data_IF_228909799582
#
_entry.id   IF_228909799582
#
_cell.length_a   1.000
_cell.length_b   1.000
_cell.length_c   1.000
_cell.angle_alpha   90.00
_cell.angle_beta   90.00
_cell.angle_gamma   90.00
#
_symmetry.space_group_name_H-M   'P 1'
#
loop_
_entity.id
_entity.type
_entity.pdbx_description
1 polymer ?
#
# COMPACT_ATOMS: atom_id res chain seq x y z
N UNK A 1 -44.62 -2.06 36.74
CA UNK A 1 -44.06 -3.16 37.06
C UNK A 1 -42.61 -2.48 36.18
N UNK A 2 -42.05 -2.56 37.08
CA UNK A 2 -40.51 -2.14 36.52
C UNK A 2 -39.79 -3.13 35.88
N UNK A 3 -39.90 -3.49 34.86
CA UNK A 3 -38.82 -4.62 34.46
C UNK A 3 -37.40 -4.50 34.08
N UNK A 4 -36.58 -3.70 35.28
CA UNK A 4 -35.61 -4.15 35.27
C UNK A 4 -34.50 -5.00 33.75
N UNK A 5 -34.64 -5.02 32.96
CA UNK A 5 -33.50 -5.94 32.42
C UNK A 5 -32.68 -5.76 31.97
N UNK A 6 -31.91 -6.91 32.86
CA UNK A 6 -30.35 -6.64 32.76
C UNK A 6 -29.74 -7.26 31.50
N UNK A 7 -29.21 -6.38 31.63
CA UNK A 7 -28.18 -6.78 30.38
C UNK A 7 -27.04 -7.65 30.54
N UNK A 8 -27.50 -8.79 29.78
CA UNK A 8 -25.88 -9.96 29.92
C UNK A 8 -25.16 -9.13 28.92
N UNK A 9 -23.96 -9.42 29.86
CA UNK A 9 -23.04 -8.80 28.84
C UNK A 9 -22.29 -9.90 28.12
N UNK A 10 -22.69 -10.58 26.65
CA UNK A 10 -22.45 -11.16 25.97
C UNK A 10 -21.09 -11.13 25.89
N UNK A 11 -20.07 -12.14 26.15
CA UNK A 11 -18.54 -11.98 25.20
C UNK A 11 -18.35 -12.01 24.13
N UNK A 12 -16.86 -11.75 23.33
CA UNK A 12 -16.70 -11.50 22.07
C UNK A 12 -17.10 -12.89 21.57
N UNK A 13 -16.23 -14.24 22.84
CA UNK A 13 -16.20 -15.34 22.21
C UNK A 13 -17.62 -16.21 22.08
N UNK A 14 -18.63 -15.76 22.51
CA UNK A 14 -20.14 -16.03 22.37
C UNK A 14 -20.82 -15.87 20.90
N UNK A 15 -20.49 -14.88 20.78
CA UNK A 15 -21.03 -13.64 19.66
C UNK A 15 -19.94 -14.60 18.68
N UNK A 16 -18.99 -15.07 18.41
CA UNK A 16 -18.42 -15.85 17.41
C UNK A 16 -19.28 -17.56 17.38
N UNK A 17 -19.45 -17.78 18.43
CA UNK A 17 -21.04 -19.34 18.60
C UNK A 17 -21.81 -19.14 18.03
N UNK A 18 -22.45 -18.12 18.25
CA UNK A 18 -23.81 -17.89 17.68
C UNK A 18 -24.09 -17.27 16.52
N UNK A 19 -22.84 -16.84 15.51
CA UNK A 19 -22.50 -16.39 14.28
C UNK A 19 -22.13 -17.54 12.89
N UNK A 20 -22.73 -17.32 12.11
CA UNK A 20 -21.99 -18.52 11.33
C UNK A 20 -20.38 -18.42 10.71
N UNK A 21 -19.83 -19.62 10.73
CA UNK A 21 -18.18 -19.50 10.65
C UNK A 21 -17.84 -18.81 9.61
N UNK A 22 -16.75 -18.28 10.21
CA UNK A 22 -15.63 -17.15 9.33
C UNK A 22 -16.52 -15.54 9.29
N UNK A 23 -17.65 -15.10 9.83
CA UNK A 23 -18.32 -14.02 9.58
C UNK A 23 -17.61 -12.94 10.60
N UNK A 24 -17.58 -13.57 11.78
CA UNK A 24 -16.87 -12.89 12.81
C UNK A 24 -15.63 -14.00 13.56
N UNK A 25 -14.59 -13.40 14.01
CA UNK A 25 -13.52 -14.23 15.20
C UNK A 25 -13.58 -12.94 15.93
N UNK A 26 -12.65 -13.62 17.72
CA UNK A 26 -12.41 -12.84 18.48
C UNK A 26 -10.55 -12.96 18.77
N UNK A 27 -10.07 -11.81 19.19
CA UNK A 27 -8.60 -11.64 19.15
C UNK A 27 -8.56 -10.79 20.56
N UNK A 28 -7.68 -11.28 21.54
CA UNK A 28 -7.89 -10.18 22.68
C UNK A 28 -9.01 -9.82 23.43
N UNK A 29 -9.85 -10.19 23.10
CA UNK A 29 -11.04 -10.10 23.93
C UNK A 29 -11.94 -8.80 22.95
N UNK A 30 -11.85 -8.52 21.92
CA UNK A 30 -12.26 -8.02 20.85
C UNK A 30 -13.14 -9.05 19.94
N UNK A 31 -14.31 -7.99 19.49
CA UNK A 31 -14.75 -9.19 18.23
C UNK A 31 -14.48 -8.02 17.12
N UNK A 32 -13.83 -9.13 16.42
CA UNK A 32 -14.03 -8.30 14.51
C UNK A 32 -14.85 -9.11 13.70
N UNK A 33 -14.93 -8.17 12.63
CA UNK A 33 -15.75 -8.78 11.50
C UNK A 33 -15.34 -9.43 10.43
N UNK A 34 -14.94 -10.10 9.63
CA UNK A 34 -14.07 -10.62 8.82
C UNK A 34 -14.06 -10.00 7.63
N UNK A 35 -15.67 -9.89 6.67
CA UNK A 35 -15.73 -8.75 6.01
C UNK A 35 -15.29 -7.88 5.53
N UNK A 36 -15.81 -7.27 7.11
CA UNK A 36 -15.12 -5.59 7.42
C UNK A 36 -13.73 -5.21 7.82
N UNK A 37 -13.59 -6.18 8.03
CA UNK A 37 -11.82 -5.83 8.92
C UNK A 37 -11.98 -4.58 9.40
N UNK A 38 -12.90 -4.78 10.63
CA UNK A 38 -13.05 -3.97 11.93
C UNK A 38 -13.68 -4.58 12.81
N UNK A 39 -13.31 -3.52 14.28
CA UNK A 39 -13.27 -4.29 15.36
C UNK A 39 -14.84 -3.63 15.70
N UNK A 40 -15.86 -5.16 16.12
CA UNK A 40 -17.67 -4.49 16.71
C UNK A 40 -17.41 -4.29 18.16
N UNK A 41 -18.23 -3.47 18.84
CA UNK A 41 -18.49 -3.33 19.89
C UNK A 41 -19.01 -4.49 20.16
N UNK A 42 -18.80 -5.55 21.08
CA UNK A 42 -19.33 -7.12 21.42
C UNK A 42 -19.76 -6.85 22.89
N UNK A 43 -20.09 -5.82 23.25
CA UNK A 43 -20.71 -5.52 25.08
C UNK A 43 -22.54 -5.89 24.53
N UNK A 44 -22.92 -5.20 23.10
CA UNK A 44 -24.27 -4.63 23.02
C UNK A 44 -24.61 -5.51 21.74
N UNK A 45 -25.24 -6.66 22.14
CA UNK A 45 -25.57 -7.75 20.91
C UNK A 45 -26.57 -6.79 19.75
N UNK A 46 -27.11 -5.49 20.06
CA UNK A 46 -27.52 -4.84 19.16
C UNK A 46 -27.01 -3.97 17.93
N UNK A 47 -25.55 -3.55 18.90
CA UNK A 47 -24.33 -3.40 18.24
C UNK A 47 -23.93 -4.01 17.22
N UNK A 48 -23.48 -5.71 17.53
CA UNK A 48 -23.37 -6.57 16.63
C UNK A 48 -24.36 -7.11 15.58
N UNK A 49 -25.94 -7.21 16.21
CA UNK A 49 -26.62 -7.10 14.76
C UNK A 49 -26.84 -6.05 13.85
N UNK A 50 -26.26 -5.07 14.06
CA UNK A 50 -27.08 -3.67 13.30
C UNK A 50 -25.25 -3.59 12.55
N UNK A 51 -24.54 -4.07 12.73
CA UNK A 51 -23.35 -4.09 11.73
C UNK A 51 -23.48 -5.41 10.92
N UNK A 52 -24.19 -6.71 11.23
CA UNK A 52 -24.35 -7.47 10.45
C UNK A 52 -25.48 -7.45 9.41
N UNK A 53 -26.60 -6.41 9.73
CA UNK A 53 -27.51 -5.76 8.86
C UNK A 53 -27.22 -4.95 7.88
N UNK A 54 -26.15 -3.83 8.16
CA UNK A 54 -25.73 -2.53 7.51
C UNK A 54 -25.44 -2.66 5.59
N UNK A 55 -26.29 -2.33 5.09
CA UNK A 55 -26.16 -2.26 3.78
C UNK A 55 -24.31 -2.48 3.41
N UNK A 56 -23.16 -1.88 4.08
CA UNK A 56 -22.00 -1.82 4.02
C UNK A 56 -21.37 -3.42 3.77
N UNK A 57 -21.94 -3.70 5.20
CA UNK A 57 -21.23 -5.25 5.53
C UNK A 57 -21.72 -6.31 4.46
N UNK A 58 -22.96 -6.51 4.17
CA UNK A 58 -23.88 -7.33 3.15
C UNK A 58 -23.26 -7.22 1.87
N UNK A 59 -22.91 -5.33 0.97
CA UNK A 59 -22.07 -5.15 0.21
C UNK A 59 -20.80 -5.93 0.29
N UNK A 60 -19.64 -5.50 1.24
CA UNK A 60 -18.81 -6.70 1.23
C UNK A 60 -18.83 -7.77 1.48
N UNK A 61 -19.46 -8.31 2.17
CA UNK A 61 -19.97 -9.91 2.34
C UNK A 61 -19.77 -10.46 0.65
N UNK A 62 -20.86 -9.79 0.11
CA UNK A 62 -21.15 -10.32 -1.26
C UNK A 62 -19.58 -10.64 -2.70
N UNK A 63 -19.41 -9.14 -2.15
CA UNK A 63 -17.66 -8.79 -3.06
C UNK A 63 -16.75 -9.97 -2.27
N UNK A 64 -16.67 -10.57 -1.03
CA UNK A 64 -15.77 -11.58 -0.67
C UNK A 64 -16.56 -13.14 -1.11
N UNK A 65 -17.46 -12.96 -1.40
CA UNK A 65 -18.32 -14.25 -1.73
C UNK A 65 -18.15 -14.80 -3.09
N UNK A 66 -18.83 -13.51 -3.82
CA UNK A 66 -18.29 -13.51 -5.01
C UNK A 66 -16.82 -13.42 -6.04
N UNK A 67 -15.96 -13.39 -5.15
CA UNK A 67 -14.68 -13.12 -5.42
C UNK A 67 -14.06 -15.23 -5.31
N UNK A 68 -14.25 -15.82 -5.97
CA UNK A 68 -13.42 -17.72 -5.63
C UNK A 68 -12.33 -17.22 -4.60
N UNK A 69 -12.00 -17.89 -3.64
CA UNK A 69 -11.25 -18.11 -2.93
C UNK A 69 -9.81 -17.59 -2.51
N UNK A 70 -8.96 -17.46 -3.82
CA UNK A 70 -7.67 -17.17 -3.63
C UNK A 70 -7.33 -16.19 -4.71
N UNK A 71 -8.68 -15.20 -4.75
CA UNK A 71 -8.41 -13.73 -5.33
C UNK A 71 -8.37 -12.66 -4.77
N UNK A 72 -8.29 -12.35 -3.42
CA UNK A 72 -8.72 -11.50 -2.36
C UNK A 72 -6.70 -11.56 -1.80
N UNK A 73 -6.05 -12.59 -1.92
CA UNK A 73 -4.89 -12.51 -1.36
C UNK A 73 -3.69 -11.96 -2.97
N UNK A 74 -4.30 -12.35 -3.88
CA UNK A 74 -3.95 -11.89 -5.30
C UNK A 74 -3.89 -10.55 -5.73
N UNK A 75 -4.91 -9.76 -5.76
CA UNK A 75 -5.73 -8.44 -5.73
C UNK A 75 -4.54 -7.62 -4.62
N UNK A 76 -4.10 -7.57 -3.47
CA UNK A 76 -3.69 -7.21 -2.70
C UNK A 76 -2.10 -7.42 -1.87
N UNK A 77 -2.10 -9.07 -2.28
CA UNK A 77 -0.15 -9.48 -2.06
C UNK A 77 -0.11 -10.02 -3.43
N UNK A 78 0.45 -8.83 -3.89
CA UNK A 78 1.84 -9.29 -5.19
C UNK A 78 3.08 -9.56 -4.12
N UNK A 79 3.17 -10.99 -4.40
CA UNK A 79 4.36 -11.36 -3.56
C UNK A 79 5.84 -10.38 -3.59
N UNK A 80 6.09 -10.33 -2.36
CA UNK A 80 7.16 -9.18 -1.73
C UNK A 80 8.10 -9.24 -2.96
N UNK A 81 8.64 -10.33 -3.60
CA UNK A 81 9.45 -10.42 -5.03
C UNK A 81 8.75 -10.07 -5.68
N UNK A 82 7.83 -10.05 -6.52
CA UNK A 82 7.66 -9.59 -7.30
C UNK A 82 7.05 -8.04 -7.33
N UNK A 83 7.45 -7.49 -6.20
CA UNK A 83 7.55 -5.92 -5.86
C UNK A 83 8.55 -5.34 -5.64
N UNK A 84 9.43 -6.32 -4.89
CA UNK A 84 10.84 -6.12 -5.18
C UNK A 84 10.95 -6.42 -6.41
N UNK A 85 11.28 -7.21 -7.24
CA UNK A 85 11.91 -7.49 -8.43
C UNK A 85 11.77 -5.79 -9.78
N UNK A 86 10.22 -5.69 -9.44
CA UNK A 86 9.53 -4.59 -10.46
C UNK A 86 10.35 -3.04 -10.13
N UNK A 87 10.48 -3.03 -8.52
CA UNK A 87 11.11 -1.54 -7.75
C UNK A 87 12.79 -2.00 -8.32
N UNK A 88 13.49 -3.11 -8.57
CA UNK A 88 14.52 -3.30 -9.13
C UNK A 88 14.85 -2.80 -10.42
N UNK A 89 13.54 -3.11 -11.52
CA UNK A 89 14.27 -2.78 -12.79
C UNK A 89 13.68 -1.72 -13.32
N UNK A 90 12.53 -0.55 -12.28
CA UNK A 90 12.54 0.41 -12.47
C UNK A 90 13.62 1.43 -11.82
N UNK A 91 14.50 0.90 -10.45
CA UNK A 91 15.38 1.59 -10.05
C UNK A 91 17.10 1.91 -11.19
N UNK A 92 16.75 -0.01 -11.60
CA UNK A 92 17.77 0.28 -12.96
C UNK A 92 17.77 1.05 -14.04
N UNK A 93 16.53 1.04 -14.76
CA UNK A 93 15.81 1.67 -15.74
C UNK A 93 15.82 2.99 -15.05
N UNK A 94 16.35 4.23 -13.91
CA UNK A 94 16.28 4.75 -13.81
C UNK A 94 17.58 5.66 -13.49
N UNK A 95 17.90 4.90 -12.86
CA UNK A 95 19.75 5.04 -13.01
C UNK A 95 20.21 4.81 -14.37
N UNK A 96 20.21 3.51 -15.08
CA UNK A 96 20.47 4.10 -16.50
C UNK A 96 20.29 5.98 -17.13
N UNK A 97 19.10 6.04 -16.54
CA UNK A 97 18.87 7.61 -17.82
C UNK A 97 19.29 8.50 -16.93
N UNK A 98 20.44 8.51 -15.84
CA UNK A 98 20.85 9.37 -14.80
C UNK A 98 22.14 9.12 -15.30
N UNK A 99 22.79 8.23 -15.54
CA UNK A 99 23.83 8.36 -15.93
C UNK A 99 23.79 8.87 -17.44
N UNK A 100 23.19 8.45 -18.44
CA UNK A 100 23.22 8.98 -19.89
C UNK A 100 22.49 10.78 -19.88
N UNK A 101 21.86 10.97 -18.67
CA UNK A 101 22.02 12.27 -18.21
C UNK A 101 23.18 12.92 -18.27
N UNK A 102 23.84 12.26 -17.49
CA UNK A 102 24.96 12.85 -16.56
C UNK A 102 25.91 13.00 -18.16
N UNK A 103 26.11 11.46 -18.46
CA UNK A 103 27.19 11.72 -19.71
C UNK A 103 26.89 12.74 -20.80
N UNK A 104 25.69 12.45 -20.79
CA UNK A 104 25.36 13.82 -22.09
C UNK A 104 25.57 15.40 -21.83
N UNK A 105 25.54 16.12 -20.49
CA UNK A 105 25.68 17.26 -20.05
C UNK A 105 27.09 17.04 -19.94
N UNK A 106 28.12 16.19 -19.80
CA UNK A 106 29.32 16.36 -19.36
C UNK A 106 29.96 16.45 -21.13
N UNK A 107 29.48 15.75 -21.80
CA UNK A 107 29.90 15.77 -23.12
C UNK A 107 29.65 17.30 -23.75
N UNK A 108 28.44 17.60 -23.75
CA UNK A 108 28.29 18.92 -24.01
C UNK A 108 28.50 19.75 -23.36
N UNK A 109 29.44 19.86 -22.16
CA UNK A 109 30.03 20.99 -21.04
C UNK A 109 28.88 21.98 -20.96
N UNK A 110 28.01 20.94 -20.29
CA UNK A 110 26.46 21.74 -19.75
C UNK A 110 26.66 21.40 -18.05
N UNK A 111 26.88 22.69 -17.53
CA UNK A 111 26.41 22.22 -15.81
C UNK A 111 25.89 22.01 -15.19
N UNK A 112 25.74 21.22 -14.88
CA UNK A 112 24.73 20.29 -13.73
C UNK A 112 24.01 20.98 -13.16
N UNK A 113 24.51 21.78 -12.38
CA UNK A 113 23.89 22.77 -11.82
C UNK A 113 22.56 23.78 -12.41
N UNK A 114 22.28 23.22 -13.50
CA UNK A 114 21.49 23.48 -14.51
C UNK A 114 20.17 22.87 -14.19
N UNK A 115 20.41 21.58 -14.17
CA UNK A 115 19.27 21.16 -13.31
C UNK A 115 18.55 21.07 -12.56
N UNK A 116 19.13 21.88 -11.48
CA UNK A 116 18.54 22.27 -10.33
C UNK A 116 17.27 23.44 -10.09
N UNK A 117 16.94 23.66 -11.46
CA UNK A 117 15.82 24.57 -11.77
C UNK A 117 14.58 23.82 -11.93
N UNK A 118 13.87 24.59 -10.75
CA UNK A 118 12.50 24.02 -10.75
C UNK A 118 11.75 23.65 -11.94
N UNK A 119 11.63 24.55 -13.05
CA UNK A 119 10.63 24.37 -14.39
C UNK A 119 11.09 22.97 -14.78
N UNK A 120 12.95 22.89 -14.93
CA UNK A 120 13.13 20.83 -15.22
C UNK A 120 12.96 20.76 -14.73
N UNK A 121 13.43 20.27 -13.45
CA UNK A 121 13.06 18.82 -12.44
C UNK A 121 11.00 18.76 -12.85
N UNK A 122 10.54 20.38 -13.02
CA UNK A 122 9.06 19.93 -12.94
C UNK A 122 8.90 19.08 -14.72
N UNK A 123 9.55 19.83 -15.46
CA UNK A 123 9.21 18.94 -17.25
C UNK A 123 9.53 17.47 -17.01
N UNK A 124 10.49 17.38 -16.32
CA UNK A 124 10.95 15.97 -15.85
C UNK A 124 9.82 14.74 -15.48
N UNK A 125 9.80 15.63 -14.90
CA UNK A 125 8.30 14.59 -14.00
C UNK A 125 7.50 14.22 -14.64
N UNK A 126 6.93 15.21 -15.47
CA UNK A 126 5.70 14.63 -16.47
C UNK A 126 5.95 13.26 -17.38
N UNK A 127 7.57 13.43 -17.47
CA UNK A 127 7.82 11.94 -18.47
C UNK A 127 7.94 11.15 -17.41
N UNK A 128 7.75 10.92 -15.91
CA UNK A 128 7.53 9.60 -15.23
C UNK A 128 9.12 9.35 -14.83
N UNK A 129 9.75 10.36 -14.70
CA UNK A 129 11.03 10.06 -13.91
C UNK A 129 11.26 11.12 -12.88
N UNK A 130 11.62 10.84 -11.80
CA UNK A 130 12.09 12.22 -11.18
C UNK A 130 13.91 12.42 -11.38
N UNK A 131 14.41 13.58 -12.14
CA UNK A 131 15.95 13.78 -11.90
C UNK A 131 16.36 14.42 -10.68
N UNK A 132 17.21 13.35 -10.07
CA UNK A 132 18.09 13.55 -9.03
C UNK A 132 18.94 14.91 -8.81
N UNK A 133 19.16 15.60 -7.98
CA UNK A 133 19.95 16.66 -7.78
C UNK A 133 21.32 16.65 -8.24
N UNK A 134 21.86 17.99 -8.79
CA UNK A 134 23.37 18.08 -9.24
C UNK A 134 24.14 17.58 -8.33
N UNK A 135 24.21 17.79 -7.13
CA UNK A 135 24.63 17.21 -5.99
C UNK A 135 24.77 15.40 -6.18
N UNK A 136 23.89 15.37 -6.30
CA UNK A 136 23.65 13.89 -6.39
C UNK A 136 24.28 13.13 -8.07
N UNK A 137 24.24 13.97 -8.78
CA UNK A 137 24.95 13.56 -10.25
C UNK A 137 26.38 13.50 -10.25
N UNK A 138 26.77 14.91 -9.69
CA UNK A 138 27.91 14.95 -8.87
C UNK A 138 28.76 13.63 -8.32
N UNK A 139 27.83 13.47 -7.27
CA UNK A 139 28.60 12.39 -6.42
C UNK A 139 28.57 10.64 -6.66
N UNK A 140 27.56 10.35 -7.89
CA UNK A 140 26.96 8.92 -7.65
C UNK A 140 27.64 8.61 -9.44
N UNK A 141 27.19 9.49 -10.26
CA UNK A 141 27.15 9.20 -11.40
C UNK A 141 28.63 10.26 -12.36
N UNK A 142 29.01 11.14 -11.99
CA UNK A 142 30.19 11.25 -12.66
C UNK A 142 31.58 10.92 -12.44
N UNK A 143 31.82 10.26 -11.14
CA UNK A 143 33.06 9.17 -10.96
C UNK A 143 32.56 7.89 -12.17
N UNK A 144 31.61 7.61 -12.49
CA UNK A 144 30.98 6.42 -13.39
C UNK A 144 31.41 7.25 -14.64
N UNK A 145 30.96 8.09 -15.70
CA UNK A 145 31.04 8.87 -16.34
C UNK A 145 32.55 9.14 -16.72
N UNK A 146 33.28 9.16 -15.90
CA UNK A 146 34.66 9.40 -15.97
C UNK A 146 35.69 8.48 -16.58
N UNK A 147 35.33 7.10 -15.24
CA UNK A 147 36.07 5.54 -15.47
C UNK A 147 34.95 5.22 -17.14
N UNK A 148 34.65 5.61 -17.66
CA UNK A 148 33.52 5.18 -18.93
C UNK A 148 34.68 5.45 -19.81
N UNK A 149 34.91 7.07 -19.85
CA UNK A 149 35.57 7.83 -21.12
C UNK A 149 37.32 7.30 -20.72
N UNK A 150 37.70 6.59 -19.80
CA UNK A 150 38.91 5.87 -19.60
C UNK A 150 39.52 4.42 -20.42
N UNK A 151 37.74 4.06 -20.46
CA UNK A 151 38.32 2.77 -21.72
C UNK A 151 38.74 2.67 -22.73
#
# INVERSE_FOLDING_TARGET
>A
MDVSKKVKNVSAADHVKHNPAGVLHSDGGKLFCTSCNVTIDHSRELAVGRHLDSSIHRKRKVEIQSSTVPALIAKKQKTVTSMSQKSTENREAQNALHFDLTEAFVCTNIPLEKLDNQKLHKFFRLSGGGIPSSAQLRHEYLPKVAEYHKQ
#
